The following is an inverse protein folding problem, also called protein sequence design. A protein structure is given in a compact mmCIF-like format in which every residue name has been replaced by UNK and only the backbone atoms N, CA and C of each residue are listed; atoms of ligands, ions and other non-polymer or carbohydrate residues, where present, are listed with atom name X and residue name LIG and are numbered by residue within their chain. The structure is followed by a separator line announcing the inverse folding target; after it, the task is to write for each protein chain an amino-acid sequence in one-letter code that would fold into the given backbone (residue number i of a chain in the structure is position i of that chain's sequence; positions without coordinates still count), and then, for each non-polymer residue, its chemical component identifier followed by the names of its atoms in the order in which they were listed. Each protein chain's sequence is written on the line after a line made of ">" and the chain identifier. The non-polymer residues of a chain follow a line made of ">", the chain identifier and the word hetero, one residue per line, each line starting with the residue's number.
data_IF_753902490194
#
_entry.id   IF_753902490194
#
_cell.length_a   1.000
_cell.length_b   1.000
_cell.length_c   1.000
_cell.angle_alpha   90.00
_cell.angle_beta   90.00
_cell.angle_gamma   90.00
#
_symmetry.space_group_name_H-M   'P 1'
#
loop_
_entity.id
_entity.type
_entity.pdbx_description
1 polymer ?
#
# COMPACT_ATOMS: atom_id res chain seq x y z
N UNK A 1 -1.73 -0.12 16.33
CA UNK A 1 -1.32 0.71 15.55
C UNK A 1 -0.56 1.56 15.10
N UNK A 2 0.31 1.57 14.27
CA UNK A 2 1.03 2.33 13.85
C UNK A 2 0.31 3.69 13.27
N UNK A 3 1.07 5.20 13.75
CA UNK A 3 0.49 6.62 13.48
C UNK A 3 0.01 6.59 12.37
N UNK A 4 -0.64 7.87 11.52
CA UNK A 4 -0.53 7.77 9.92
C UNK A 4 0.83 8.55 9.32
N UNK A 5 1.51 9.34 10.02
CA UNK A 5 2.96 9.53 9.33
C UNK A 5 3.84 8.35 9.14
N UNK A 6 3.80 7.70 10.22
CA UNK A 6 4.75 6.07 10.18
C UNK A 6 4.16 5.13 9.18
N UNK A 7 2.63 5.20 8.55
CA UNK A 7 2.31 4.59 7.87
C UNK A 7 2.61 5.01 6.56
N UNK A 8 2.64 6.09 6.73
CA UNK A 8 3.10 6.81 5.03
C UNK A 8 4.53 6.83 4.39
N UNK A 9 5.30 6.79 5.79
CA UNK A 9 6.78 6.53 5.71
C UNK A 9 6.74 5.13 5.36
N UNK A 10 6.28 4.01 5.70
CA UNK A 10 6.78 3.16 5.82
C UNK A 10 6.14 2.47 4.04
N UNK A 11 4.47 3.22 3.66
CA UNK A 11 4.44 3.20 2.45
C UNK A 11 5.93 3.29 1.48
N UNK A 12 6.16 4.98 1.67
CA UNK A 12 6.94 5.22 0.88
C UNK A 12 8.27 3.95 0.43
N UNK A 13 8.69 3.73 1.59
CA UNK A 13 9.85 3.01 1.45
C UNK A 13 9.57 1.46 0.55
N UNK A 14 8.46 0.74 1.30
CA UNK A 14 8.07 -0.41 0.48
C UNK A 14 7.55 -0.11 -0.68
N UNK A 15 7.17 0.83 -0.94
CA UNK A 15 7.39 1.55 -2.68
C UNK A 15 8.14 1.48 -3.64
N UNK A 16 9.33 1.88 -2.91
CA UNK A 16 10.09 2.35 -3.67
C UNK A 16 11.60 1.19 -3.60
N UNK A 17 11.31 0.04 -2.80
CA UNK A 17 12.50 -1.33 -2.56
C UNK A 17 11.21 -1.66 -3.08
N UNK A 18 10.51 -2.36 -2.34
CA UNK A 18 9.58 -4.10 -2.75
C UNK A 18 8.99 -3.75 -3.83
N UNK A 19 7.99 -2.34 -3.70
CA UNK A 19 6.98 -2.95 -4.89
C UNK A 19 7.50 -2.50 -6.29
N UNK A 20 8.63 -1.39 -6.39
CA UNK A 20 9.59 -1.32 -7.49
C UNK A 20 10.43 -2.74 -8.42
N UNK A 21 10.80 -3.80 -6.94
CA UNK A 21 11.91 -4.86 -7.49
C UNK A 21 10.71 -6.06 -7.78
N UNK A 22 9.67 -5.78 -7.83
CA UNK A 22 8.78 -6.93 -8.31
C UNK A 22 7.73 -6.40 -9.04
N UNK A 23 7.83 -5.28 -9.63
CA UNK A 23 6.89 -5.06 -10.51
C UNK A 23 6.92 -5.62 -12.19
N UNK A 24 8.14 -5.49 -12.69
CA UNK A 24 8.53 -6.17 -13.88
C UNK A 24 7.61 -7.68 -13.84
N UNK A 25 8.23 -8.14 -12.79
CA UNK A 25 7.43 -9.96 -12.60
C UNK A 25 6.53 -9.96 -12.43
N UNK A 26 5.75 -8.97 -12.20
CA UNK A 26 4.02 -8.77 -11.77
C UNK A 26 3.35 -8.83 -12.95
N UNK A 27 3.88 -7.27 -13.68
CA UNK A 27 3.29 -7.63 -14.76
C UNK A 27 3.57 -8.65 -16.22
N UNK A 28 4.84 -8.87 -15.72
CA UNK A 28 5.37 -10.48 -17.12
C UNK A 28 4.15 -11.08 -16.97
N UNK A 29 4.15 -11.81 -15.46
CA UNK A 29 3.63 -12.79 -14.97
C UNK A 29 2.01 -13.09 -14.94
N UNK A 30 1.46 -11.53 -15.26
CA UNK A 30 0.27 -11.66 -15.04
C UNK A 30 -0.27 -11.75 -13.65
N UNK A 31 0.62 -12.01 -12.45
CA UNK A 31 0.09 -12.37 -11.35
C UNK A 31 -0.02 -11.48 -10.60
N UNK A 32 -1.29 -12.15 -8.95
CA UNK A 32 -1.75 -11.55 -8.12
C UNK A 32 -0.42 -11.10 -7.45
N UNK A 33 -0.42 -9.59 -6.99
CA UNK A 33 1.04 -9.23 -6.44
C UNK A 33 0.79 -9.59 -4.81
N UNK A 34 0.83 -10.97 -4.25
CA UNK A 34 0.63 -11.26 -3.24
C UNK A 34 1.58 -10.68 -2.11
N UNK A 35 2.88 -11.03 -2.47
CA UNK A 35 4.23 -10.22 -1.51
C UNK A 35 4.20 -9.14 -1.56
N UNK A 36 3.60 -8.13 -2.51
CA UNK A 36 3.37 -6.74 -1.90
C UNK A 36 2.74 -6.41 -0.92
N UNK A 37 1.25 -7.11 -1.23
CA UNK A 37 0.09 -6.75 -0.11
C UNK A 37 0.28 -7.81 0.81
N UNK A 38 1.33 -8.46 0.99
CA UNK A 38 1.39 -8.86 2.28
C UNK A 38 2.78 -8.02 3.24
N UNK A 39 3.54 -7.26 2.15
CA UNK A 39 4.12 -6.18 2.96
C UNK A 39 3.35 -5.38 4.13
N UNK A 40 2.53 -4.85 2.97
CA UNK A 40 1.57 -3.48 2.92
C UNK A 40 0.74 -4.31 4.39
N UNK A 41 0.73 -5.15 4.23
CA UNK A 41 -0.71 -5.42 5.31
C UNK A 41 0.08 -5.76 6.70
N UNK A 42 1.76 -6.04 6.53
CA UNK A 42 2.39 -6.17 8.10
C UNK A 42 2.50 -4.21 8.13
N UNK A 43 2.80 -3.68 7.36
CA UNK A 43 2.73 -2.12 8.01
C UNK A 43 1.84 -1.16 8.05
N UNK A 44 0.54 -1.78 8.43
CA UNK A 44 -0.57 -1.50 8.14
C UNK A 44 -1.16 -0.35 7.86
N UNK A 45 -0.23 -0.65 6.15
CA UNK A 45 -0.95 0.49 5.04
C UNK A 45 -2.52 -0.24 4.51
N UNK A 46 -3.18 -1.52 4.68
CA UNK A 46 -4.10 -1.88 4.67
C UNK A 46 -4.55 -1.03 5.19
N UNK A 47 -4.70 -0.65 6.55
CA UNK A 47 -5.67 -0.38 7.65
C UNK A 47 -5.99 0.62 7.54
N UNK A 48 -5.32 1.74 6.46
CA UNK A 48 -5.51 3.37 6.80
C UNK A 48 -6.63 4.00 6.75
N UNK A 49 -7.38 3.30 6.37
CA UNK A 49 -9.12 3.94 5.92
C UNK A 49 -9.78 3.55 7.26
N UNK A 50 -9.62 2.22 8.03
CA UNK A 50 -10.48 1.90 8.88
C UNK A 50 -10.37 2.63 10.06
N UNK A 51 -11.44 2.89 10.91
CA UNK A 51 -11.70 3.85 11.70
C UNK A 51 -10.58 2.84 13.00
N UNK A 52 -10.13 4.33 13.69
CA UNK A 52 -9.31 3.32 14.78
C UNK A 52 -10.08 2.67 16.19
N UNK A 53 -11.45 3.11 16.10
CA UNK A 53 -11.97 2.11 17.74
C UNK A 53 -12.40 0.62 16.80
N UNK A 54 -12.07 0.19 15.27
CA UNK A 54 -11.97 -0.78 14.42
C UNK A 54 -10.48 -1.47 14.76
N UNK A 55 -9.57 -0.92 15.16
CA UNK A 55 -8.43 -0.96 15.01
C UNK A 55 -7.63 -0.24 13.95
N UNK A 56 -8.24 0.28 12.52
CA UNK A 56 -7.54 0.93 11.84
C UNK A 56 -6.72 2.35 12.02
N UNK A 57 -6.27 3.05 11.18
CA UNK A 57 -5.26 4.16 11.57
C UNK A 57 -6.61 5.21 11.27
N UNK A 58 -7.89 5.22 10.86
CA UNK A 58 -8.55 6.48 10.83
C UNK A 58 -8.29 7.67 9.78
N UNK A 59 -7.51 7.58 8.49
CA UNK A 59 -6.93 8.60 7.76
C UNK A 59 -8.43 8.84 6.48
N UNK A 60 -8.14 10.24 5.89
CA UNK A 60 -8.95 10.17 4.82
C UNK A 60 -8.58 10.26 3.67
N UNK A 61 -9.34 10.85 2.33
CA UNK A 61 -8.70 10.68 1.09
C UNK A 61 -7.90 10.70 0.93
N UNK A 62 -7.50 12.56 1.54
CA UNK A 62 -5.75 12.83 1.32
C UNK A 62 -4.75 11.87 1.67
N UNK A 63 -4.77 10.95 2.56
CA UNK A 63 -3.67 10.25 3.08
C UNK A 63 -3.55 8.66 1.43
N UNK A 64 -5.22 8.75 1.43
CA UNK A 64 -5.31 7.60 0.41
C UNK A 64 -5.01 7.93 -0.95
N UNK A 65 -4.82 9.14 -1.56
CA UNK A 65 -4.09 9.38 -2.30
C UNK A 65 -2.70 9.32 -2.62
N UNK A 66 -2.29 9.93 -1.34
CA UNK A 66 -0.83 9.82 -1.08
C UNK A 66 -0.19 8.15 -1.14
N UNK A 67 -1.16 7.64 -0.18
CA UNK A 67 -0.70 5.92 -0.59
C UNK A 67 -0.59 5.44 -1.88
N UNK A 68 -1.78 5.67 -2.71
CA UNK A 68 -1.60 5.13 -4.16
C UNK A 68 -0.85 5.62 -5.16
N UNK A 69 -0.43 6.71 -4.92
CA UNK A 69 -0.07 7.47 -5.80
C UNK A 69 1.31 7.51 -5.95
N UNK A 70 2.29 6.95 -5.23
CA UNK A 70 3.31 6.27 -4.37
C UNK A 70 3.27 5.35 -5.00
N UNK A 71 2.46 4.22 -4.52
CA UNK A 71 2.48 2.73 -5.25
C UNK A 71 2.76 2.81 -7.16
N UNK A 72 1.57 3.53 -7.58
CA UNK A 72 1.50 3.38 -8.75
C UNK A 72 2.77 4.10 -9.45
N UNK A 73 3.54 4.56 -8.76
CA UNK A 73 4.46 5.00 -9.42
C UNK A 73 6.00 4.05 -9.58
N UNK A 74 5.47 2.76 -8.67
CA UNK A 74 6.30 1.91 -8.47
C UNK A 74 5.73 0.21 -8.92
N UNK A 75 4.57 0.36 -8.46
CA UNK A 75 3.65 -0.92 -9.17
C UNK A 75 2.73 -0.66 -9.60
N UNK A 76 2.05 -0.60 -10.30
CA UNK A 76 0.42 -0.14 -10.75
C UNK A 76 -0.43 -1.23 -10.26
N UNK A 77 0.26 -2.51 -10.60
CA UNK A 77 -0.44 -3.84 -10.24
C UNK A 77 -0.89 -4.03 -8.72
N UNK A 78 -0.33 -3.18 -8.02
CA UNK A 78 0.03 -3.88 -6.67
C UNK A 78 -1.05 -1.95 -6.12
N UNK A 79 -0.92 -0.75 -6.59
CA UNK A 79 -2.05 0.23 -6.65
C UNK A 79 -3.19 0.09 -6.82
N UNK A 80 -4.03 -0.34 -7.85
CA UNK A 80 -5.03 -0.97 -8.53
C UNK A 80 -5.42 -1.98 -7.12
N UNK A 81 -5.18 -2.95 -6.70
CA UNK A 81 -5.63 -3.88 -5.57
C UNK A 81 -5.78 -3.34 -4.59
N UNK A 82 -4.64 -2.39 -4.07
CA UNK A 82 -4.98 -1.56 -2.59
C UNK A 82 -6.20 -0.66 -2.67
N UNK A 83 -6.36 -0.02 -3.85
CA UNK A 83 -7.89 1.13 -4.11
C UNK A 83 -8.71 -0.25 -3.84
N UNK A 84 -9.06 -0.72 -4.90
CA UNK A 84 -10.06 -1.72 -4.28
C UNK A 84 -10.19 -2.51 -3.56
N UNK A 85 -9.30 -2.51 -2.24
CA UNK A 85 -9.44 -2.93 -0.99
C UNK A 85 -9.40 -2.06 -0.21
N UNK A 86 -9.25 -0.61 -0.19
CA UNK A 86 -9.91 0.24 0.52
C UNK A 86 -11.49 0.63 -0.17
#
# INVERSE_FOLDING_TARGET
>A
MADIETILSKNEKISHETLRANADQIDQARRFPRENLQVLGDADVLGLLIPTQYGGAGAGIAEMSQVLDIQAQNCASTAMVTLMHY
#
